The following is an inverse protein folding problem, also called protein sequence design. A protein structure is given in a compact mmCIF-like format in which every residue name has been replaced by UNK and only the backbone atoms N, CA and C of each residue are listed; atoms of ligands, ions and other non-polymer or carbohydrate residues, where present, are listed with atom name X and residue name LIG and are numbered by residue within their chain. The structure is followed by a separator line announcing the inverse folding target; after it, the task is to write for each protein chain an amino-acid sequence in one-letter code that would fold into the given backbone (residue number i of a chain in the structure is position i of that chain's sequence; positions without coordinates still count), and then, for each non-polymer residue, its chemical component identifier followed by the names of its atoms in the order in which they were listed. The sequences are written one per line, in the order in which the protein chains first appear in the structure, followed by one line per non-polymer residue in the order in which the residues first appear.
data_IF_123300967300
#
_entry.id   IF_123300967300
#
_cell.length_a   1.000
_cell.length_b   1.000
_cell.length_c   1.000
_cell.angle_alpha   90.00
_cell.angle_beta   90.00
_cell.angle_gamma   90.00
#
_symmetry.space_group_name_H-M   'P 1'
#
loop_
_entity.id
_entity.type
_entity.pdbx_description
1 polymer ?
#
# COMPACT_ATOMS: atom_id res chain seq x y z
N UNK A 1 -30.90 6.84 21.43
CA UNK A 1 -31.58 5.85 20.53
C UNK A 1 -29.91 4.98 19.94
N UNK A 2 -30.01 3.72 19.94
CA UNK A 2 -28.85 2.67 19.57
C UNK A 2 -28.22 3.47 18.04
N UNK A 3 -27.04 3.33 17.40
CA UNK A 3 -26.49 3.61 16.30
C UNK A 3 -26.69 1.58 15.86
N UNK A 4 -27.52 1.97 14.65
CA UNK A 4 -27.36 0.56 13.66
C UNK A 4 -26.20 0.10 13.46
N UNK A 5 -25.93 -0.82 14.21
CA UNK A 5 -24.58 -1.63 13.45
C UNK A 5 -24.93 -2.25 12.74
N UNK A 6 -25.17 -1.27 11.24
CA UNK A 6 -25.28 -1.91 9.82
C UNK A 6 -24.14 -1.34 8.82
N UNK A 7 -23.23 -2.45 9.22
CA UNK A 7 -21.91 -2.82 8.30
C UNK A 7 -22.60 -3.86 7.98
N UNK A 8 -22.99 -3.64 6.36
CA UNK A 8 -23.69 -3.95 5.40
C UNK A 8 -22.66 -5.16 4.98
N UNK A 9 -22.64 -6.46 5.70
CA UNK A 9 -21.76 -7.51 5.64
C UNK A 9 -22.34 -8.44 4.42
N UNK A 10 -21.64 -7.90 2.88
CA UNK A 10 -21.87 -8.87 2.09
C UNK A 10 -20.50 -10.08 1.60
N UNK A 11 -20.83 -11.73 2.70
CA UNK A 11 -19.88 -12.35 2.69
C UNK A 11 -19.63 -12.36 0.90
N UNK A 12 -17.97 -12.41 1.42
CA UNK A 12 -17.87 -12.89 -0.24
C UNK A 12 -18.38 -14.08 -0.58
N UNK A 13 -18.50 -14.31 -2.41
CA UNK A 13 -19.00 -15.59 -2.69
C UNK A 13 -18.41 -16.59 -2.42
N UNK A 14 -19.12 -17.91 -2.63
CA UNK A 14 -17.81 -19.07 -2.77
C UNK A 14 -16.97 -18.71 -4.47
N UNK A 15 -15.89 -18.93 -4.08
CA UNK A 15 -14.83 -19.40 -5.07
C UNK A 15 -15.31 -20.13 -5.85
N UNK A 16 -15.81 -20.47 -7.09
CA UNK A 16 -16.08 -21.47 -8.08
C UNK A 16 -14.97 -22.55 -7.99
N UNK A 17 -15.35 -23.47 -7.99
CA UNK A 17 -14.87 -25.09 -7.50
C UNK A 17 -13.78 -25.10 -8.54
N UNK A 18 -12.90 -25.52 -7.90
CA UNK A 18 -11.03 -25.55 -8.79
C UNK A 18 -10.33 -24.10 -9.28
N UNK A 19 -11.10 -22.77 -9.02
CA UNK A 19 -10.02 -21.77 -9.21
C UNK A 19 -9.90 -21.81 -7.75
N UNK A 20 -8.43 -20.96 -8.18
CA UNK A 20 -7.40 -20.67 -6.88
C UNK A 20 -7.21 -19.12 -6.69
N UNK A 21 -7.61 -18.69 -5.63
CA UNK A 21 -7.10 -17.40 -5.15
C UNK A 21 -5.65 -17.46 -4.83
N UNK A 22 -4.81 -16.94 -5.79
CA UNK A 22 -2.74 -16.52 -5.59
C UNK A 22 -2.84 -15.74 -4.83
N UNK A 23 -3.45 -14.33 -5.05
CA UNK A 23 -3.10 -13.21 -4.59
C UNK A 23 -4.17 -12.46 -4.33
N UNK A 24 -4.65 -12.08 -2.99
CA UNK A 24 -5.98 -10.92 -2.75
C UNK A 24 -5.11 -10.09 -2.44
N UNK A 25 -5.41 -8.29 -2.84
CA UNK A 25 -5.26 -6.81 -2.34
C UNK A 25 -6.50 -6.63 -1.86
N UNK A 26 -6.04 -6.27 -0.50
CA UNK A 26 -7.36 -5.72 0.29
C UNK A 26 -7.25 -3.94 0.79
N UNK A 27 -7.49 -2.97 0.20
CA UNK A 27 -7.49 -1.51 0.10
C UNK A 27 -8.46 -1.37 0.74
N UNK A 28 -8.03 -1.19 2.22
CA UNK A 28 -8.67 -0.18 3.21
C UNK A 28 -8.37 1.57 3.68
N UNK A 29 -9.08 2.36 2.44
CA UNK A 29 -9.34 3.26 2.27
C UNK A 29 -10.35 4.48 3.01
N UNK A 30 -8.97 5.72 3.63
CA UNK A 30 -10.00 6.34 5.01
C UNK A 30 -10.79 7.27 3.50
N UNK A 31 -11.90 7.72 3.80
CA UNK A 31 -12.74 8.94 3.21
C UNK A 31 -13.47 9.77 4.15
N UNK A 32 -12.35 10.00 5.63
CA UNK A 32 -12.45 11.09 7.00
C UNK A 32 -12.80 12.66 6.35
N UNK A 33 -13.18 13.54 7.17
CA UNK A 33 -13.50 14.59 7.08
C UNK A 33 -11.76 15.03 6.74
N UNK A 34 -10.96 14.69 7.11
CA UNK A 34 -9.47 14.67 6.81
C UNK A 34 -8.69 14.98 5.17
N UNK A 35 -9.14 13.77 4.69
CA UNK A 35 -9.44 13.06 3.23
C UNK A 35 -9.51 14.20 2.08
N UNK A 36 -9.87 15.77 2.91
CA UNK A 36 -10.00 16.80 2.02
C UNK A 36 -9.01 16.91 1.30
N UNK A 37 -8.05 17.06 2.04
CA UNK A 37 -6.51 17.47 1.37
C UNK A 37 -6.55 17.07 0.25
N UNK A 38 -6.53 15.48 -0.03
CA UNK A 38 -6.57 14.56 -1.50
C UNK A 38 -7.06 15.02 -2.40
N UNK A 39 -8.08 15.86 -2.07
CA UNK A 39 -9.17 16.10 -2.67
C UNK A 39 -9.99 14.97 -3.95
N UNK A 40 -10.07 14.99 -5.22
CA UNK A 40 -10.77 14.26 -6.25
C UNK A 40 -9.86 13.58 -6.87
N UNK A 41 -8.47 13.44 -5.94
CA UNK A 41 -7.88 12.89 -6.69
C UNK A 41 -7.58 11.47 -6.10
N UNK A 42 -8.14 10.87 -5.54
CA UNK A 42 -8.06 9.72 -4.49
C UNK A 42 -8.85 8.50 -5.28
N UNK A 43 -10.03 8.18 -6.34
CA UNK A 43 -10.51 7.93 -7.46
C UNK A 43 -9.78 7.92 -8.55
N UNK A 44 -9.09 8.49 -9.51
CA UNK A 44 -8.24 8.64 -10.47
C UNK A 44 -7.26 7.69 -10.03
N UNK A 45 -6.27 8.03 -8.69
CA UNK A 45 -5.37 6.87 -8.41
C UNK A 45 -5.24 5.89 -8.22
N UNK A 46 -6.28 5.36 -8.09
CA UNK A 46 -6.65 3.95 -7.26
C UNK A 46 -7.54 3.41 -8.90
N UNK A 47 -7.77 3.99 -9.24
CA UNK A 47 -7.82 3.30 -10.93
C UNK A 47 -6.65 3.61 -11.95
N UNK A 48 -5.56 4.06 -11.39
CA UNK A 48 -4.50 3.59 -11.99
C UNK A 48 -3.77 2.78 -11.50
N UNK A 49 -3.93 2.48 -10.34
CA UNK A 49 -3.06 1.60 -9.49
C UNK A 49 -4.27 0.39 -9.67
N UNK A 50 -5.31 -0.17 -9.76
CA UNK A 50 -5.79 -1.10 -10.34
C UNK A 50 -5.71 -1.37 -11.33
N UNK A 51 -5.64 -0.38 -12.69
CA UNK A 51 -5.47 -0.72 -14.14
C UNK A 51 -4.11 -1.50 -14.16
N UNK A 52 -2.76 -0.70 -13.54
CA UNK A 52 -1.54 -1.35 -13.12
C UNK A 52 -1.61 -2.65 -12.73
N UNK A 53 -2.17 -3.14 -11.89
CA UNK A 53 -2.29 -4.53 -11.70
C UNK A 53 -2.96 -5.17 -12.53
N UNK A 54 -3.75 -5.16 -13.21
CA UNK A 54 -3.95 -5.95 -14.83
C UNK A 54 -2.84 -5.89 -15.63
N UNK A 55 -2.10 -4.53 -15.99
CA UNK A 55 -1.09 -4.73 -16.64
C UNK A 55 0.03 -5.86 -16.32
N UNK A 56 0.21 -5.92 -15.19
CA UNK A 56 1.57 -6.90 -14.49
C UNK A 56 1.24 -7.98 -14.73
N UNK A 57 0.00 -8.60 -14.37
CA UNK A 57 -0.62 -9.81 -15.00
C UNK A 57 -0.48 -10.55 -16.02
N UNK A 58 -0.69 -9.43 -17.17
CA UNK A 58 -0.54 -9.71 -19.05
C UNK A 58 1.05 -9.65 -19.09
N UNK A 59 1.77 -8.82 -18.88
CA UNK A 59 3.36 -8.88 -18.89
C UNK A 59 4.16 -10.22 -18.28
N UNK A 60 3.83 -10.34 -17.16
CA UNK A 60 4.34 -11.60 -16.66
C UNK A 60 3.80 -12.90 -17.40
N UNK A 61 2.70 -12.97 -18.16
CA UNK A 61 2.15 -14.14 -18.86
C UNK A 61 2.94 -14.21 -20.01
N UNK A 62 3.20 -12.92 -20.89
CA UNK A 62 3.48 -12.68 -22.26
C UNK A 62 5.23 -13.10 -21.87
N UNK A 63 5.79 -12.37 -20.82
CA UNK A 63 7.08 -12.71 -19.84
C UNK A 63 7.69 -14.20 -20.37
N UNK A 64 6.76 -15.31 -19.62
CA UNK A 64 6.83 -17.07 -19.30
C UNK A 64 6.76 -17.15 -20.45
N UNK A 65 5.52 -16.71 -21.51
CA UNK A 65 5.53 -17.32 -23.24
C UNK A 65 6.74 -17.68 -23.85
N UNK A 66 7.36 -15.96 -24.01
CA UNK A 66 8.60 -15.57 -24.38
C UNK A 66 9.79 -16.84 -23.66
N UNK A 67 9.91 -16.76 -22.87
CA UNK A 67 10.86 -18.12 -22.08
C UNK A 67 10.55 -19.24 -22.66
N UNK A 68 9.42 -19.69 -22.52
CA UNK A 68 9.16 -20.89 -22.89
C UNK A 68 9.25 -21.41 -24.53
N UNK A 69 9.50 -20.10 -25.48
CA UNK A 69 10.18 -20.23 -26.86
C UNK A 69 11.26 -20.81 -26.77
N UNK A 70 12.06 -19.88 -26.11
CA UNK A 70 13.82 -19.95 -26.00
C UNK A 70 13.83 -21.04 -25.17
N UNK A 71 13.49 -22.12 -24.29
CA UNK A 71 13.75 -23.43 -23.74
C UNK A 71 13.89 -24.27 -24.54
N UNK A 72 15.36 -25.22 -24.56
CA UNK A 72 14.98 -26.34 -25.16
C UNK A 72 14.00 -27.56 -24.29
N UNK A 73 13.69 -28.37 -24.82
CA UNK A 73 12.59 -29.38 -24.11
C UNK A 73 13.48 -29.93 -23.40
N UNK A 74 12.72 -30.30 -21.62
CA UNK A 74 13.13 -30.87 -20.62
C UNK A 74 12.29 -29.91 -19.22
N UNK A 75 13.12 -30.40 -18.31
CA UNK A 75 12.11 -30.55 -17.14
C UNK A 75 12.28 -28.73 -16.93
N UNK A 76 13.21 -28.13 -17.14
CA UNK A 76 13.11 -26.79 -16.84
C UNK A 76 11.31 -26.27 -17.88
N UNK A 77 11.46 -25.92 -19.11
CA UNK A 77 10.42 -25.84 -19.54
C UNK A 77 8.62 -26.41 -19.55
N UNK A 78 9.33 -27.50 -18.99
CA UNK A 78 7.81 -27.74 -18.25
C UNK A 78 7.84 -27.32 -16.69
N UNK A 79 8.35 -26.98 -16.08
CA UNK A 79 8.31 -26.12 -14.76
C UNK A 79 7.35 -25.04 -15.59
N UNK A 80 7.95 -24.17 -16.47
CA UNK A 80 8.00 -22.89 -17.07
C UNK A 80 6.52 -22.90 -17.34
N UNK A 81 5.84 -24.21 -18.16
CA UNK A 81 4.81 -24.49 -18.87
C UNK A 81 3.65 -24.56 -17.49
N UNK A 82 4.03 -25.21 -16.62
CA UNK A 82 3.06 -25.45 -15.70
C UNK A 82 2.83 -24.41 -15.04
N UNK A 83 3.85 -23.42 -14.76
CA UNK A 83 3.93 -21.67 -14.34
C UNK A 83 2.63 -20.98 -14.97
N UNK A 84 2.88 -21.21 -16.20
CA UNK A 84 2.04 -20.21 -17.18
C UNK A 84 0.50 -20.88 -17.35
N UNK A 85 0.49 -21.83 -17.53
CA UNK A 85 -0.72 -22.88 -16.89
C UNK A 85 -1.65 -22.60 -15.67
N UNK A 86 -0.89 -22.66 -14.45
CA UNK A 86 -1.67 -21.71 -13.18
C UNK A 86 -1.71 -20.29 -13.44
N UNK A 87 -0.78 -19.55 -14.10
CA UNK A 87 -1.12 -18.23 -14.00
C UNK A 87 -2.26 -17.95 -15.14
N UNK A 88 -2.71 -18.66 -16.31
CA UNK A 88 -3.98 -18.09 -17.48
C UNK A 88 -4.64 -18.93 -16.79
N UNK A 89 -4.90 -20.13 -16.50
CA UNK A 89 -6.39 -21.23 -15.88
C UNK A 89 -6.67 -21.33 -14.61
N UNK A 90 -5.48 -20.98 -13.38
CA UNK A 90 -6.17 -21.36 -11.96
C UNK A 90 -5.42 -20.45 -11.32
N UNK A 91 -5.12 -19.20 -11.27
CA UNK A 91 -5.01 -17.89 -10.46
C UNK A 91 -5.67 -16.76 -10.75
N UNK A 92 -6.91 -16.35 -9.54
CA UNK A 92 -7.30 -15.48 -9.86
C UNK A 92 -6.66 -14.17 -9.01
N UNK A 93 -6.48 -12.94 -9.52
CA UNK A 93 -5.59 -12.07 -8.25
C UNK A 93 -7.19 -10.67 -8.12
N UNK A 94 -7.16 -11.09 -6.98
CA UNK A 94 -8.57 -10.11 -7.03
C UNK A 94 -8.16 -8.80 -6.19
N UNK A 95 -8.78 -8.12 -6.35
CA UNK A 95 -8.84 -6.48 -5.32
C UNK A 95 -10.13 -6.02 -4.45
N UNK A 96 -10.12 -6.19 -3.26
CA UNK A 96 -11.17 -5.45 -2.63
C UNK A 96 -10.74 -4.14 -2.23
N UNK A 97 -11.99 -3.43 -2.24
CA UNK A 97 -11.84 -1.93 -1.56
C UNK A 97 -12.98 -1.55 -0.64
N UNK A 98 -12.27 -1.66 0.81
CA UNK A 98 -12.94 -0.63 2.01
C UNK A 98 -12.68 0.52 1.94
N UNK A 99 -13.97 1.45 1.85
CA UNK A 99 -13.85 2.83 2.39
C UNK A 99 -14.49 3.37 3.62
N UNK A 100 -13.73 4.16 4.70
CA UNK A 100 -14.16 3.98 5.74
C UNK A 100 -14.01 5.73 6.11
N UNK A 101 -15.33 6.26 7.32
CA UNK A 101 -15.05 7.33 7.83
C UNK A 101 -15.41 6.70 9.30
N UNK A 102 -16.52 7.59 10.38
CA UNK A 102 -17.11 6.77 10.91
C UNK A 102 -18.10 5.54 11.03
N UNK A 103 -17.81 4.78 9.37
CA UNK A 103 -18.37 3.74 9.31
C UNK A 103 -17.53 3.36 8.29
N UNK A 104 -17.76 1.88 8.24
CA UNK A 104 -16.95 1.08 7.62
C UNK A 104 -17.72 0.73 6.58
N UNK A 105 -17.48 0.85 5.01
CA UNK A 105 -18.20 0.64 3.62
C UNK A 105 -17.39 -0.31 2.67
N UNK A 106 -17.65 -1.30 2.28
CA UNK A 106 -17.22 -1.93 0.69
C UNK A 106 -18.00 -1.58 -0.06
N UNK A 107 -17.37 -0.37 -1.09
CA UNK A 107 -18.47 -0.20 -2.25
C UNK A 107 -17.98 -1.09 -4.17
N UNK A 108 -16.76 -2.01 -3.10
CA UNK A 108 -16.76 -2.91 -4.40
C UNK A 108 -15.76 -4.28 -3.57
N UNK A 109 -16.86 -5.15 -3.51
CA UNK A 109 -16.40 -6.65 -3.65
C UNK A 109 -16.42 -7.20 -4.55
N UNK A 110 -14.88 -8.29 -4.83
CA UNK A 110 -14.94 -9.17 -5.70
C UNK A 110 -15.97 -10.10 -6.10
N UNK A 111 -16.98 -10.56 -5.19
CA UNK A 111 -18.14 -10.81 -5.49
C UNK A 111 -18.95 -10.43 -6.55
N UNK A 112 -18.98 -9.26 -7.38
CA UNK A 112 -20.03 -8.89 -8.01
C UNK A 112 -18.86 -8.87 -9.66
N UNK A 113 -17.57 -9.01 -9.33
CA UNK A 113 -16.87 -9.70 -10.34
C UNK A 113 -16.86 -10.95 -10.67
N UNK A 114 -17.55 -11.17 -11.31
CA UNK A 114 -17.65 -12.71 -11.21
C UNK A 114 -16.31 -13.47 -11.98
N UNK A 115 -15.41 -14.41 -11.82
CA UNK A 115 -14.73 -15.45 -12.42
C UNK A 115 -13.98 -14.58 -13.51
N UNK A 116 -13.09 -13.49 -13.68
CA UNK A 116 -12.63 -13.24 -14.83
C UNK A 116 -11.38 -13.23 -14.33
N UNK A 117 -10.43 -14.09 -15.18
CA UNK A 117 -8.65 -13.81 -15.21
C UNK A 117 -8.12 -12.26 -15.21
N UNK A 118 -8.94 -11.40 -15.34
CA UNK A 118 -8.86 -10.14 -15.16
C UNK A 118 -10.10 -9.25 -14.53
N UNK A 119 -9.38 -8.36 -13.50
CA UNK A 119 -9.90 -7.56 -13.31
C UNK A 119 -10.75 -6.39 -14.33
N UNK A 120 -11.58 -6.42 -14.93
CA UNK A 120 -12.37 -5.90 -16.27
C UNK A 120 -13.53 -4.66 -15.53
N UNK A 121 -13.80 -4.95 -14.88
CA UNK A 121 -15.30 -3.83 -14.45
C UNK A 121 -14.79 -3.14 -13.29
N UNK A 122 -13.82 -3.20 -12.29
CA UNK A 122 -13.71 -2.26 -11.01
C UNK A 122 -13.41 -0.87 -11.35
N UNK A 123 -14.47 -0.04 -11.13
CA UNK A 123 -13.92 1.10 -11.17
C UNK A 123 -14.54 1.74 -10.37
N UNK A 124 -13.32 2.76 -9.04
CA UNK A 124 -13.46 3.78 -8.29
C UNK A 124 -14.50 5.00 -8.62
N UNK A 125 -15.46 5.23 -7.69
CA UNK A 125 -15.99 6.54 -8.40
C UNK A 125 -15.89 7.72 -7.40
N UNK A 126 -15.89 8.77 -7.47
CA UNK A 126 -15.90 9.75 -6.45
C UNK A 126 -17.15 9.86 -5.49
N UNK A 127 -18.22 8.92 -5.55
CA UNK A 127 -18.67 8.83 -4.91
C UNK A 127 -18.28 7.75 -3.22
N UNK A 128 -17.46 7.19 -3.76
CA UNK A 128 -16.71 5.67 -3.18
C UNK A 128 -16.43 6.71 -1.67
N UNK A 129 -15.44 7.32 -2.20
CA UNK A 129 -14.00 8.21 -1.99
C UNK A 129 -14.45 9.34 -1.36
N UNK A 130 -15.55 10.12 -1.29
CA UNK A 130 -16.47 11.30 -0.98
C UNK A 130 -15.64 11.43 0.68
N UNK A 131 -14.84 12.63 0.88
CA UNK A 131 -14.45 12.57 2.24
C UNK A 131 -15.91 13.52 3.53
N UNK A 132 -16.32 12.21 4.40
CA UNK A 132 -17.04 12.87 4.88
C UNK A 132 -16.93 12.02 6.64
N UNK A 133 -17.30 12.72 7.45
CA UNK A 133 -17.14 12.10 9.16
C UNK A 133 -16.03 11.83 9.76
N UNK A 134 -16.05 11.33 10.76
CA UNK A 134 -14.63 10.94 11.20
C UNK A 134 -14.09 9.99 10.75
N UNK A 135 -12.68 9.26 12.00
CA UNK A 135 -12.03 8.42 11.18
C UNK A 135 -11.60 7.03 12.28
N UNK A 136 -12.59 6.41 11.40
CA UNK A 136 -12.48 5.08 12.39
C UNK A 136 -11.48 3.50 12.04
N UNK A 137 -10.23 4.08 12.02
CA UNK A 137 -9.10 3.61 11.32
C UNK A 137 -9.20 1.86 11.89
N UNK A 138 -8.80 1.75 13.12
CA UNK A 138 -9.09 0.15 13.62
C UNK A 138 -10.04 -0.78 13.54
N UNK A 139 -11.26 0.07 13.20
CA UNK A 139 -12.53 -0.90 12.96
C UNK A 139 -12.17 -1.03 11.66
N UNK A 140 -11.94 0.14 11.04
CA UNK A 140 -12.11 -0.63 9.07
C UNK A 140 -10.29 -1.83 8.78
N UNK A 141 -9.58 -1.69 9.43
CA UNK A 141 -8.39 -2.59 9.34
C UNK A 141 -8.85 -3.81 9.77
N UNK A 142 -9.24 -3.84 11.56
CA UNK A 142 -10.08 -4.98 12.01
C UNK A 142 -11.34 -5.87 10.89
N UNK A 143 -11.99 -5.46 10.24
CA UNK A 143 -12.78 -5.29 9.30
C UNK A 143 -11.96 -6.31 7.79
N UNK A 144 -10.87 -5.44 7.49
CA UNK A 144 -10.14 -5.83 6.69
C UNK A 144 -9.72 -7.07 6.91
N UNK A 145 -9.05 -7.28 8.32
CA UNK A 145 -8.54 -8.75 8.91
C UNK A 145 -9.63 -9.88 8.61
N UNK A 146 -10.88 -9.67 9.37
CA UNK A 146 -11.63 -10.49 8.83
C UNK A 146 -12.07 -11.25 7.84
N UNK A 147 -12.32 -10.37 7.06
CA UNK A 147 -12.30 -10.79 5.60
C UNK A 147 -11.08 -11.62 5.20
N UNK A 148 -9.99 -11.20 5.40
CA UNK A 148 -8.73 -11.74 4.97
C UNK A 148 -9.05 -13.11 6.12
N UNK A 149 -9.62 -13.53 7.03
CA UNK A 149 -9.31 -14.09 7.78
C UNK A 149 -10.33 -15.47 7.27
N UNK A 150 -11.72 -15.05 6.14
CA UNK A 150 -13.05 -15.59 6.20
C UNK A 150 -11.87 -16.25 4.33
N UNK A 151 -11.31 -15.43 3.76
CA UNK A 151 -11.06 -16.30 2.44
C UNK A 151 -9.97 -16.97 3.05
N UNK A 152 -9.24 -17.22 4.15
CA UNK A 152 -8.04 -17.60 4.24
C UNK A 152 -8.92 -19.46 4.78
N UNK A 153 -10.00 -19.36 5.56
CA UNK A 153 -10.21 -20.44 5.40
C UNK A 153 -10.95 -21.09 4.57
N UNK A 154 -11.49 -20.65 3.84
CA UNK A 154 -12.28 -20.74 2.15
C UNK A 154 -11.18 -21.44 1.41
N UNK A 155 -10.11 -21.05 1.48
CA UNK A 155 -9.06 -21.16 0.69
C UNK A 155 -8.97 -22.76 -0.22
N UNK A 156 -8.51 -23.28 -1.19
CA UNK A 156 -8.36 -23.85 -2.25
C UNK A 156 -6.66 -24.20 -2.15
N UNK A 157 -6.50 -23.44 -2.32
CA UNK A 157 -4.69 -23.52 -2.79
C UNK A 157 -3.59 -22.24 -2.05
N UNK A 158 -2.29 -22.33 -1.61
CA UNK A 158 -1.55 -21.25 -1.13
C UNK A 158 -2.19 -19.95 -1.23
N UNK A 159 -2.40 -19.32 -0.17
CA UNK A 159 -3.24 -17.71 -0.33
C UNK A 159 -2.34 -16.84 -0.18
N UNK A 160 -1.65 -15.82 -1.05
CA UNK A 160 -1.03 -14.71 -0.41
C UNK A 160 -1.85 -13.27 -0.68
N UNK A 161 -2.44 -12.79 0.77
CA UNK A 161 -3.09 -11.61 1.26
C UNK A 161 -2.27 -10.41 1.78
N UNK A 162 -2.31 -9.62 0.92
CA UNK A 162 -1.76 -7.86 0.86
C UNK A 162 -2.95 -6.66 1.60
N UNK A 163 -2.57 -6.50 2.35
CA UNK A 163 -3.87 -5.77 3.30
C UNK A 163 -3.09 -4.23 2.94
N UNK A 164 -3.70 -3.47 2.42
CA UNK A 164 -2.62 -1.79 2.19
C UNK A 164 -3.70 -0.59 2.34
N UNK A 165 -3.68 0.38 3.49
CA UNK A 165 -4.41 1.05 4.63
C UNK A 165 -3.70 2.24 3.79
N UNK A 166 -4.80 3.11 4.01
CA UNK A 166 -4.51 4.62 3.41
C UNK A 166 -5.16 5.90 4.02
N UNK A 167 -4.57 6.49 4.81
CA UNK A 167 -5.54 7.79 5.06
C UNK A 167 -4.46 8.72 5.70
N UNK A 168 -5.24 10.21 5.75
CA UNK A 168 -4.27 11.33 6.81
C UNK A 168 -4.85 11.61 7.96
N UNK A 169 -5.70 10.48 8.10
CA UNK A 169 -6.91 10.92 9.53
C UNK A 169 -5.99 10.31 11.09
N UNK A 170 -6.23 10.91 11.90
CA UNK A 170 -5.36 10.45 13.18
C UNK A 170 -7.38 9.90 13.44
N UNK A 171 -7.08 8.57 14.21
CA UNK A 171 -7.76 7.66 14.60
C UNK A 171 -8.54 8.35 16.24
N UNK A 172 -9.93 8.39 15.71
CA UNK A 172 -10.86 9.32 16.78
C UNK A 172 -12.12 8.53 17.18
N UNK A 173 -12.47 7.60 16.19
CA UNK A 173 -14.31 7.13 16.31
C UNK A 173 -13.87 5.53 16.44
N UNK A 174 -13.00 4.76 16.67
CA UNK A 174 -13.07 3.27 16.30
C UNK A 174 -13.42 2.69 17.67
N UNK A 175 -14.19 1.77 17.99
CA UNK A 175 -14.59 0.42 18.59
C UNK A 175 -13.71 -0.09 19.66
N UNK A 176 -12.79 -1.07 18.32
CA UNK A 176 -11.71 -1.86 18.13
C UNK A 176 -10.55 -0.73 19.04
N UNK A 177 -9.86 -1.97 19.79
CA UNK A 177 -8.62 -1.22 20.42
C UNK A 177 -7.66 -2.10 19.83
N UNK A 178 -6.46 -0.50 19.76
CA UNK A 178 -5.05 -1.30 19.09
C UNK A 178 -4.47 -2.54 19.75
N UNK A 179 -4.98 -3.22 21.23
CA UNK A 179 -4.24 -4.21 21.24
C UNK A 179 -4.78 -5.22 20.74
N UNK A 180 -6.57 -5.24 20.41
CA UNK A 180 -7.07 -6.34 19.28
C UNK A 180 -6.80 -6.27 17.74
N UNK A 181 -6.53 -5.26 17.48
CA UNK A 181 -6.16 -4.60 15.92
C UNK A 181 -4.67 -5.63 15.95
N UNK A 182 -3.87 -5.73 16.81
CA UNK A 182 -2.59 -5.80 16.80
C UNK A 182 -2.53 -7.01 17.12
N UNK A 183 -3.19 -7.89 17.86
CA UNK A 183 -3.22 -9.76 17.88
C UNK A 183 -3.85 -9.74 16.54
N UNK A 184 -4.92 -9.65 15.88
CA UNK A 184 -5.26 -9.62 14.58
C UNK A 184 -3.98 -9.61 13.87
N UNK A 185 -3.77 -8.51 13.03
CA UNK A 185 -2.61 -8.45 12.11
C UNK A 185 -1.31 -9.36 12.67
N UNK A 186 -0.94 -9.32 13.96
CA UNK A 186 0.03 -10.75 14.13
C UNK A 186 -0.46 -12.26 13.89
N UNK A 187 -1.72 -12.46 14.29
CA UNK A 187 -2.18 -13.87 13.75
C UNK A 187 -1.99 -13.71 11.76
N UNK A 188 -2.15 -12.95 11.43
CA UNK A 188 -2.37 -13.14 9.80
C UNK A 188 -1.61 -12.95 9.07
N UNK A 189 -0.18 -11.93 10.05
CA UNK A 189 0.98 -11.75 9.20
C UNK A 189 1.85 -13.08 9.61
N UNK A 190 1.37 -13.89 10.26
CA UNK A 190 2.25 -15.50 11.12
C UNK A 190 1.76 -16.20 9.81
N UNK A 191 0.26 -16.15 9.34
CA UNK A 191 -0.11 -16.47 8.21
C UNK A 191 0.35 -16.18 6.73
N UNK A 192 1.29 -15.32 6.75
CA UNK A 192 2.45 -14.49 5.50
C UNK A 192 0.97 -13.39 4.49
N UNK A 193 0.18 -13.35 5.73
CA UNK A 193 -0.33 -11.77 5.12
C UNK A 193 0.62 -10.48 5.21
N UNK A 194 0.52 -9.57 4.21
CA UNK A 194 1.53 -8.28 4.46
C UNK A 194 0.64 -7.17 4.88
N UNK A 195 0.79 -6.44 5.53
CA UNK A 195 0.15 -5.25 6.16
C UNK A 195 1.26 -4.05 5.45
N UNK A 196 0.37 -3.46 4.81
CA UNK A 196 1.21 -1.68 4.35
C UNK A 196 0.36 -0.75 4.84
N UNK A 197 0.93 -0.05 5.57
CA UNK A 197 0.36 1.13 6.10
C UNK A 197 1.31 2.59 5.32
N UNK A 198 -0.15 3.58 4.93
CA UNK A 198 0.30 4.34 3.45
C UNK A 198 -0.30 6.17 4.70
N UNK A 199 0.56 6.65 5.13
CA UNK A 199 -0.13 7.77 5.77
C UNK A 199 0.41 9.03 5.57
N UNK A 200 -1.12 10.31 5.66
CA UNK A 200 -0.45 11.49 5.10
C UNK A 200 0.43 12.32 6.80
N UNK A 201 0.34 12.00 7.70
CA UNK A 201 1.15 12.22 8.74
C UNK A 201 2.34 11.77 8.83
N UNK A 202 3.27 13.06 9.68
CA UNK A 202 5.02 12.83 9.39
C UNK A 202 5.02 11.82 10.32
N UNK A 203 4.41 10.71 10.78
CA UNK A 203 4.64 9.40 11.59
C UNK A 203 3.77 8.14 11.40
N UNK A 204 3.80 7.90 10.24
CA UNK A 204 2.87 6.86 9.91
C UNK A 204 3.71 5.41 10.27
N UNK A 205 5.48 5.71 10.33
CA UNK A 205 5.77 5.09 11.22
C UNK A 205 5.80 4.38 12.23
N UNK A 206 5.33 5.23 13.29
CA UNK A 206 5.13 5.10 14.60
C UNK A 206 3.46 4.88 14.27
N UNK A 207 2.78 5.22 13.92
CA UNK A 207 1.10 4.81 14.04
C UNK A 207 1.25 3.27 13.63
N UNK A 208 1.65 2.56 12.57
CA UNK A 208 2.16 1.56 12.41
C UNK A 208 2.98 0.54 12.97
N UNK A 209 3.84 1.40 13.83
CA UNK A 209 4.09 0.68 15.00
C UNK A 209 3.56 0.16 16.09
N UNK A 210 2.58 1.01 16.44
CA UNK A 210 1.22 0.69 17.51
C UNK A 210 -0.03 -0.50 17.15
N UNK A 211 0.11 -0.58 16.34
CA UNK A 211 -0.30 -2.12 15.42
C UNK A 211 0.45 -3.18 15.09
N UNK A 212 1.61 -2.98 15.37
CA UNK A 212 2.47 -4.30 15.49
C UNK A 212 3.21 -4.33 13.60
N UNK A 213 2.86 -3.50 12.54
CA UNK A 213 3.26 -3.48 11.25
C UNK A 213 4.69 -3.17 11.10
N UNK A 214 5.55 -3.49 10.68
CA UNK A 214 7.32 -3.41 10.21
C UNK A 214 7.32 -2.03 9.63
N UNK A 215 8.29 -0.93 10.23
CA UNK A 215 8.69 0.25 9.82
C UNK A 215 8.88 -0.11 8.04
N UNK A 216 9.16 -1.07 7.96
CA UNK A 216 9.48 -0.98 6.06
C UNK A 216 8.34 -1.38 5.07
N UNK A 217 7.19 -1.91 5.62
CA UNK A 217 5.85 -1.63 5.36
C UNK A 217 5.24 -0.45 5.45
N UNK A 218 5.65 0.43 6.30
CA UNK A 218 5.03 1.86 6.50
C UNK A 218 5.73 2.91 5.59
N UNK A 219 4.98 3.93 4.95
CA UNK A 219 4.90 4.95 4.16
C UNK A 219 4.67 6.42 4.46
N UNK A 220 4.86 7.15 4.79
CA UNK A 220 4.73 8.64 4.62
C UNK A 220 4.69 8.89 3.57
N UNK A 221 3.46 9.81 3.29
CA UNK A 221 2.62 10.37 2.22
C UNK A 221 3.00 11.64 2.25
N UNK A 222 3.08 12.61 0.77
CA UNK A 222 3.04 13.62 0.91
C UNK A 222 1.90 14.07 0.46
N UNK A 223 1.18 15.02 0.55
CA UNK A 223 -0.60 15.77 0.46
C UNK A 223 -0.91 16.26 -0.70
N UNK A 224 0.26 16.01 -1.75
CA UNK A 224 -0.09 16.54 -3.02
C UNK A 224 -0.45 15.08 -3.92
N UNK A 225 -1.07 15.08 -4.87
CA UNK A 225 -1.71 14.42 -6.07
C UNK A 225 -0.61 13.49 -6.41
N UNK A 226 0.95 13.99 -6.70
CA UNK A 226 1.84 13.66 -7.24
C UNK A 226 2.65 12.59 -6.46
N UNK A 227 2.67 12.90 -4.86
CA UNK A 227 3.55 12.20 -4.10
C UNK A 227 2.21 10.71 -3.77
N UNK A 228 0.97 10.84 -3.90
CA UNK A 228 -0.23 9.99 -3.34
C UNK A 228 0.01 9.12 -4.41
N UNK A 229 0.02 9.01 -6.10
CA UNK A 229 0.49 8.54 -7.58
C UNK A 229 1.78 7.94 -7.02
N UNK A 230 2.99 8.35 -6.52
CA UNK A 230 4.34 7.62 -6.05
C UNK A 230 3.71 7.10 -5.10
N UNK A 231 3.67 6.76 -4.18
CA UNK A 231 3.42 5.67 -2.79
C UNK A 231 2.64 4.57 -3.46
N UNK A 232 1.47 4.48 -4.62
CA UNK A 232 0.52 4.13 -4.74
C UNK A 232 1.13 2.95 -6.13
N UNK A 233 2.17 3.75 -6.84
CA UNK A 233 3.31 2.69 -7.66
C UNK A 233 4.36 2.21 -6.73
N UNK A 234 4.93 2.59 -5.64
CA UNK A 234 5.59 1.97 -4.86
C UNK A 234 4.74 0.83 -4.20
N UNK A 235 3.58 1.00 -3.50
CA UNK A 235 2.80 -0.37 -3.43
C UNK A 235 2.57 -1.51 -4.18
N UNK A 236 2.34 -1.01 -5.87
CA UNK A 236 2.11 -1.65 -7.08
C UNK A 236 3.50 -2.73 -6.87
N UNK A 237 5.19 -1.72 -6.57
CA UNK A 237 6.30 -2.40 -6.82
C UNK A 237 6.38 -3.43 -5.70
N UNK A 238 6.23 -2.84 -4.53
CA UNK A 238 6.23 -3.85 -3.66
C UNK A 238 5.35 -5.57 -3.59
N UNK A 239 4.02 -4.89 -4.40
CA UNK A 239 3.42 -6.15 -4.18
C UNK A 239 3.63 -7.27 -5.61
N UNK A 240 4.43 -6.46 -6.26
CA UNK A 240 4.91 -7.26 -7.12
C UNK A 240 6.68 -8.24 -6.75
N UNK A 241 7.09 -7.44 -6.35
CA UNK A 241 7.96 -8.30 -5.32
C UNK A 241 7.21 -9.16 -4.26
N UNK A 242 6.61 -8.78 -3.88
CA UNK A 242 6.45 -10.05 -2.88
C UNK A 242 5.84 -11.29 -3.33
N UNK A 243 5.16 -11.06 -4.71
CA UNK A 243 4.77 -11.83 -5.93
C UNK A 243 5.95 -13.03 -5.88
N UNK A 244 7.00 -12.63 -6.14
CA UNK A 244 8.06 -13.13 -6.88
C UNK A 244 9.08 -13.64 -5.73
N UNK A 245 8.37 -13.89 -4.29
CA UNK A 245 8.70 -14.33 -3.03
C UNK A 245 9.93 -13.41 -2.62
N UNK A 246 10.00 -11.98 -2.53
CA UNK A 246 11.24 -10.86 -2.73
C UNK A 246 10.38 -10.82 -0.99
N UNK A 247 11.21 -10.15 0.13
CA UNK A 247 10.85 -9.26 0.92
C UNK A 247 9.69 -8.01 1.01
N UNK A 248 8.82 -7.68 1.49
CA UNK A 248 7.92 -6.70 1.58
C UNK A 248 9.17 -5.80 2.05
N UNK A 249 8.36 -4.42 1.37
CA UNK A 249 8.86 -3.15 2.15
C UNK A 249 9.24 -1.98 0.88
N UNK A 250 9.40 -0.71 1.39
CA UNK A 250 9.48 0.37 0.47
C UNK A 250 10.73 0.60 0.75
N UNK A 251 11.69 0.67 -0.51
CA UNK A 251 13.00 1.04 -0.88
C UNK A 251 13.36 3.07 -0.14
N UNK A 252 14.56 3.26 0.12
CA UNK A 252 14.97 4.36 0.41
C UNK A 252 14.29 5.87 -0.90
N UNK A 253 14.23 5.54 -2.31
CA UNK A 253 13.92 6.01 -3.97
C UNK A 253 12.34 6.50 -3.37
N UNK A 254 11.41 4.83 -3.24
CA UNK A 254 10.05 4.83 -2.90
C UNK A 254 9.51 5.70 -1.72
N UNK A 255 10.48 5.84 -0.58
CA UNK A 255 10.21 6.71 0.41
C UNK A 255 10.28 8.20 -0.10
N UNK A 256 11.15 8.63 -0.48
CA UNK A 256 11.80 9.87 -1.09
C UNK A 256 10.78 10.71 -2.25
N UNK A 257 10.47 9.66 -3.24
CA UNK A 257 9.38 10.25 -3.54
C UNK A 257 8.03 10.32 -3.89
N UNK A 258 7.65 9.62 -2.54
CA UNK A 258 6.09 9.91 -2.08
C UNK A 258 6.09 10.48 -1.23
N UNK A 259 7.05 10.87 -0.55
CA UNK A 259 6.99 12.31 0.36
C UNK A 259 7.34 13.81 -0.31
N UNK A 260 7.16 14.60 0.46
CA UNK A 260 7.60 15.88 0.17
C UNK A 260 9.00 15.51 1.11
N UNK A 261 10.06 16.66 0.03
CA UNK A 261 11.65 16.76 0.69
C UNK A 261 10.43 18.00 1.41
N UNK A 262 10.38 18.39 2.22
CA UNK A 262 10.96 19.60 3.33
C UNK A 262 12.69 19.48 3.27
N UNK A 263 12.83 19.99 2.53
CA UNK A 263 14.35 20.99 2.24
C UNK A 263 14.78 20.74 3.75
N UNK A 264 15.92 19.93 4.03
CA UNK A 264 16.59 20.41 5.66
C UNK A 264 16.89 21.52 5.84
N UNK A 265 16.15 21.81 6.70
CA UNK A 265 16.38 23.66 7.38
C UNK A 265 17.86 23.17 8.00
N UNK A 266 18.34 24.12 6.77
CA UNK A 266 19.91 24.71 6.82
C UNK A 266 19.32 25.53 8.41
N UNK A 267 20.02 24.43 9.11
CA UNK A 267 20.37 25.43 10.50
C UNK A 267 21.09 26.38 10.00
N UNK A 268 21.08 27.86 10.52
CA UNK A 268 21.58 28.94 10.33
C UNK A 268 22.27 28.67 11.95
N UNK A 269 23.18 27.99 12.13
CA UNK A 269 24.24 28.22 12.91
C UNK A 269 25.46 28.78 12.67
N UNK A 270 25.74 30.14 11.77
CA UNK A 270 27.11 30.57 11.85
C UNK A 270 27.67 30.59 13.23
N UNK A 271 28.92 29.97 13.18
CA UNK A 271 29.90 30.19 14.32
C UNK A 271 30.00 31.65 14.25
N UNK A 272 29.74 32.39 15.25
CA UNK A 272 30.38 33.98 15.07
C UNK A 272 31.81 33.38 15.67
N UNK A 273 33.21 33.50 15.06
CA UNK A 273 34.60 33.45 15.36
C UNK A 273 35.00 35.17 14.50
N UNK A 274 34.83 35.45 15.70
CA UNK A 274 35.72 36.71 15.61
C UNK A 274 36.77 36.41 15.68
N UNK A 275 37.25 37.26 14.33
CA UNK A 275 38.64 37.87 13.94
C UNK A 275 39.62 39.45 13.58
N UNK A 276 39.58 40.15 14.87
CA UNK A 276 40.08 41.13 14.90
C UNK A 276 41.47 40.84 14.27
N UNK A 277 41.36 41.60 13.06
CA UNK A 277 42.60 42.24 12.11
C UNK A 277 43.40 43.26 13.00
N UNK A 278 44.69 42.49 13.71
CA UNK A 278 45.71 43.48 14.36
C UNK A 278 46.41 43.92 13.09
N UNK A 279 46.65 45.19 12.62
CA UNK A 279 47.95 45.25 11.32
C UNK A 279 49.09 45.75 12.85
N UNK A 280 50.34 44.88 11.72
CA UNK A 280 51.57 45.35 12.28
C UNK A 280 51.78 46.18 11.29
N UNK A 281 52.98 47.07 11.48
CA UNK A 281 53.36 48.39 10.90
C UNK A 281 54.63 47.65 10.20
N UNK A 282 54.68 48.26 8.61
CA UNK A 282 56.05 47.89 7.77
C UNK A 282 57.45 48.02 8.28
N UNK A 283 58.27 47.21 8.33
CA UNK A 283 59.74 46.91 8.36
C UNK A 283 60.27 47.41 7.17
N UNK A 284 61.43 47.80 6.92
CA UNK A 284 62.02 49.27 5.60
C UNK A 284 63.10 47.62 5.35
N UNK A 285 62.94 48.27 3.75
CA UNK A 285 64.08 48.14 3.27
C UNK A 285 65.49 48.52 2.50
N UNK A 286 66.42 48.40 3.49
CA UNK A 286 67.79 49.14 2.92
C UNK A 286 67.80 48.84 1.58
N UNK A 287 68.83 49.25 0.89
CA UNK A 287 69.82 50.25 0.72
C UNK A 287 70.06 50.75 -0.65
N UNK A 288 70.97 52.06 -0.45
CA UNK A 288 72.38 53.03 -1.25
C UNK A 288 71.86 53.01 -2.68
N UNK A 289 71.40 54.38 -3.09
CA UNK A 289 72.93 55.00 -3.27
C UNK A 289 72.71 56.52 -3.24
#
# INVERSE_FOLDING_TARGET
MPLASSAKFTPLPAISEGTQVHQHIELVVDRSGSMKSFGSSIAPTLNEFISSQKQQTDEQIQELKTIIETLSDGDEKNTKITELNTLENHTVSTINLTTFDNMVEQPWCSSELSILPRITEAEVKPEDVKPRGMTALLDAMYNACNNISEMEKNKTCEFKGIVVTMTDGQENKSETSHATLTEKIKELTDMGITFMFLAANQDAIAEAAKMGISKNNALNVGTTQENYGNAMRAVSGNIARTRTGDSAGFSGLERAASSTLRSVERSQTEPQNGYTLERSPPAGLLCRQ
#
